data_IF_065922670016
#
_entry.id   IF_065922670016
#
_cell.length_a   1.000
_cell.length_b   1.000
_cell.length_c   1.000
_cell.angle_alpha   90.00
_cell.angle_beta   90.00
_cell.angle_gamma   90.00
#
_symmetry.space_group_name_H-M   'P 1'
#
loop_
_entity.id
_entity.type
_entity.pdbx_description
1 polymer ?
#
# COMPACT_ATOMS: atom_id res chain seq x y z
N UNK A 1 13.36 -0.64 -16.44
CA UNK A 1 12.49 0.58 -16.55
C UNK A 1 11.97 1.51 -17.72
N UNK A 2 11.26 1.72 -17.90
CA UNK A 2 11.35 2.56 -19.34
C UNK A 2 11.39 4.36 -18.95
N UNK A 3 11.57 5.11 -19.34
CA UNK A 3 11.50 6.55 -18.98
C UNK A 3 10.57 7.35 -18.37
N UNK A 4 9.30 6.93 -18.82
CA UNK A 4 7.91 6.79 -18.00
C UNK A 4 7.93 6.48 -16.75
N UNK A 5 8.44 5.60 -16.62
CA UNK A 5 8.18 4.33 -15.22
C UNK A 5 9.17 5.04 -14.01
N UNK A 6 10.50 6.01 -14.73
CA UNK A 6 11.71 6.45 -13.70
C UNK A 6 10.88 7.61 -13.65
N UNK A 7 10.63 8.27 -14.16
CA UNK A 7 9.97 9.56 -13.68
C UNK A 7 8.68 9.28 -12.41
N UNK A 8 8.01 8.64 -12.54
CA UNK A 8 6.93 8.05 -11.71
C UNK A 8 7.28 7.87 -10.31
N UNK A 9 8.83 6.79 -10.43
CA UNK A 9 9.53 6.25 -9.54
C UNK A 9 10.11 7.67 -8.89
N UNK A 10 10.63 8.29 -9.87
CA UNK A 10 11.10 9.68 -8.83
C UNK A 10 10.58 10.81 -8.22
N UNK A 11 9.23 10.72 -8.54
CA UNK A 11 8.49 11.36 -8.32
C UNK A 11 7.96 10.75 -7.06
N UNK A 12 7.31 9.55 -7.03
CA UNK A 12 7.01 8.75 -5.83
C UNK A 12 7.92 8.78 -4.11
N UNK A 13 9.41 8.66 -4.96
CA UNK A 13 10.55 9.01 -3.80
C UNK A 13 10.67 10.49 -3.41
N UNK A 14 10.05 11.19 -4.37
CA UNK A 14 10.73 12.62 -3.96
C UNK A 14 9.48 13.57 -3.08
N UNK A 15 8.12 13.05 -3.77
CA UNK A 15 6.92 13.72 -3.14
C UNK A 15 5.99 12.94 -2.55
N UNK A 16 5.83 11.73 -3.24
CA UNK A 16 4.46 10.91 -2.77
C UNK A 16 4.96 10.28 -1.45
N UNK A 17 6.34 9.88 -0.73
CA UNK A 17 6.65 9.09 0.45
C UNK A 17 6.52 10.58 1.11
N UNK A 18 6.99 11.51 1.27
CA UNK A 18 6.82 12.81 2.22
C UNK A 18 5.12 13.35 2.35
N UNK A 19 4.82 12.95 1.55
CA UNK A 19 3.13 13.43 1.42
C UNK A 19 2.24 12.25 2.37
N UNK A 20 2.74 11.42 2.35
CA UNK A 20 2.77 10.13 2.95
C UNK A 20 2.67 10.42 4.76
N UNK A 21 3.81 10.87 5.16
CA UNK A 21 4.35 11.08 6.47
C UNK A 21 3.52 12.65 6.53
N UNK A 22 3.54 13.68 5.80
CA UNK A 22 2.97 14.59 6.78
C UNK A 22 1.29 14.98 6.34
N UNK A 23 0.77 14.09 5.40
CA UNK A 23 -1.36 14.05 5.93
C UNK A 23 -1.66 13.10 6.95
N UNK A 24 -0.35 11.85 6.73
CA UNK A 24 -0.65 10.85 8.06
C UNK A 24 -0.07 11.29 9.12
N UNK A 25 -0.49 12.29 10.22
CA UNK A 25 0.19 12.05 11.57
C UNK A 25 -0.30 10.89 12.51
N UNK A 26 -0.56 9.54 11.80
CA UNK A 26 -0.68 8.32 12.26
C UNK A 26 0.36 7.32 12.72
N UNK A 27 1.76 8.04 11.55
CA UNK A 27 3.14 7.14 11.79
C UNK A 27 4.22 8.22 12.63
N UNK A 28 4.00 9.16 13.05
CA UNK A 28 4.45 9.78 14.22
C UNK A 28 5.13 9.00 15.48
N UNK A 29 5.21 7.80 15.45
CA UNK A 29 5.66 7.17 16.18
C UNK A 29 6.69 6.33 15.49
N UNK A 30 7.06 6.52 14.35
CA UNK A 30 8.38 5.51 13.58
C UNK A 30 9.29 6.90 13.75
N UNK A 31 10.17 6.70 14.76
CA UNK A 31 11.53 7.46 14.73
C UNK A 31 12.54 6.47 13.39
N UNK A 32 12.55 7.70 12.39
CA UNK A 32 12.79 7.72 10.79
C UNK A 32 11.97 6.64 10.03
N UNK A 33 10.95 7.34 9.92
CA UNK A 33 9.59 6.65 9.23
C UNK A 33 9.91 6.92 7.43
N UNK A 34 10.65 8.38 7.10
CA UNK A 34 11.66 8.54 5.61
C UNK A 34 12.41 7.76 5.46
N UNK A 35 13.00 7.41 6.19
CA UNK A 35 14.05 6.25 5.78
C UNK A 35 13.99 4.88 5.95
N UNK A 36 13.03 4.72 6.81
CA UNK A 36 12.61 2.92 6.51
C UNK A 36 11.73 2.85 5.66
N UNK A 37 10.99 3.85 4.86
CA UNK A 37 9.76 4.09 3.62
C UNK A 37 11.15 4.10 2.78
N UNK A 38 11.96 4.78 2.83
CA UNK A 38 12.91 4.84 1.86
C UNK A 38 14.21 3.97 1.68
N UNK A 39 14.24 2.82 3.09
CA UNK A 39 15.09 1.78 2.95
C UNK A 39 14.06 0.38 2.55
N UNK A 40 12.98 -0.05 2.80
CA UNK A 40 12.38 -1.31 3.06
C UNK A 40 10.86 -1.04 1.80
N UNK A 41 10.54 0.24 1.94
CA UNK A 41 9.67 -0.08 1.00
C UNK A 41 9.44 0.47 -0.23
N UNK A 42 11.01 1.05 -0.95
CA UNK A 42 11.63 1.04 -1.90
C UNK A 42 11.94 -0.12 -2.46
N UNK A 43 12.86 -0.71 -1.52
CA UNK A 43 13.46 -1.60 -1.72
C UNK A 43 12.73 -2.93 -2.05
N UNK A 44 11.26 -3.22 -1.57
CA UNK A 44 10.21 -3.74 -2.26
C UNK A 44 9.48 -3.21 -3.66
N UNK A 45 9.75 -2.42 -3.71
CA UNK A 45 9.29 -1.48 -5.50
C UNK A 45 9.78 -2.23 -6.43
N UNK A 46 11.51 -1.56 -5.91
CA UNK A 46 12.19 -2.37 -6.83
C UNK A 46 12.40 -4.07 -7.21
N UNK A 47 12.36 -4.80 -5.89
CA UNK A 47 12.35 -6.31 -5.82
C UNK A 47 11.49 -6.92 -6.46
N UNK A 48 10.36 -6.64 -6.50
CA UNK A 48 8.61 -6.89 -6.69
C UNK A 48 7.63 -6.26 -7.66
N UNK A 49 7.92 -6.57 -8.97
CA UNK A 49 6.57 -5.81 -10.18
C UNK A 49 5.25 -5.64 -9.81
N UNK A 50 4.38 -6.42 -8.77
CA UNK A 50 3.66 -5.73 -8.73
C UNK A 50 3.70 -4.95 -7.30
N UNK A 51 4.38 -4.95 -6.94
CA UNK A 51 4.18 -3.88 -5.76
C UNK A 51 5.05 -2.47 -6.65
N UNK A 52 5.80 -2.81 -8.05
CA UNK A 52 6.10 -1.19 -8.25
C UNK A 52 4.74 -0.76 -9.01
N UNK A 53 3.71 -1.27 -9.39
CA UNK A 53 2.77 -0.59 -9.70
C UNK A 53 2.01 0.16 -8.95
N UNK A 54 2.08 -0.45 -7.97
CA UNK A 54 1.54 0.36 -7.28
C UNK A 54 2.03 1.53 -6.67
N UNK A 55 3.37 1.84 -6.73
CA UNK A 55 4.25 2.70 -6.74
C UNK A 55 3.80 3.99 -7.52
N UNK A 56 3.65 3.42 -9.29
CA UNK A 56 3.41 4.41 -10.43
C UNK A 56 1.97 4.77 -10.16
N UNK A 57 0.94 3.98 -9.50
CA UNK A 57 -0.33 4.10 -9.31
C UNK A 57 -0.54 5.45 -8.71
N UNK A 58 0.30 5.10 -7.05
CA UNK A 58 0.45 6.17 -6.41
C UNK A 58 0.97 8.03 -6.80
N UNK A 59 2.03 7.43 -7.89
CA UNK A 59 2.88 8.87 -8.74
C UNK A 59 1.71 9.21 -9.16
N UNK A 60 0.69 8.75 -9.96
CA UNK A 60 -0.27 9.28 -11.25
C UNK A 60 -1.28 9.60 -10.56
N UNK A 61 -1.79 9.68 -9.58
CA UNK A 61 -2.95 9.83 -8.30
C UNK A 61 -2.56 11.20 -8.40
N UNK A 62 -0.96 11.58 -7.56
CA UNK A 62 -0.83 12.69 -6.92
C UNK A 62 -0.56 13.99 -8.09
N UNK A 63 -0.12 13.26 -9.31
CA UNK A 63 0.24 13.86 -10.37
C UNK A 63 -1.00 14.54 -11.34
N UNK A 64 -2.04 13.27 -11.55
CA UNK A 64 -3.67 14.15 -11.84
C UNK A 64 -4.13 14.89 -10.93
N UNK A 65 -3.63 15.43 -9.59
CA UNK A 65 -4.41 15.97 -8.45
C UNK A 65 -3.50 17.47 -8.57
N UNK A 66 -2.18 17.32 -9.34
CA UNK A 66 -1.27 18.45 -9.25
C UNK A 66 -1.57 19.05 -10.62
N UNK A 67 -2.43 18.48 -11.50
CA UNK A 67 -2.66 18.87 -13.20
C UNK A 67 -4.56 19.29 -12.96
N UNK A 68 -5.00 19.08 -12.38
CA UNK A 68 -6.15 19.41 -12.18
C UNK A 68 -6.98 20.92 -13.01
N UNK A 69 -5.64 21.77 -12.97
CA UNK A 69 -6.23 23.33 -13.66
C UNK A 69 -5.47 23.13 -14.95
N UNK A 70 -5.30 22.14 -15.59
CA UNK A 70 -4.81 22.11 -16.48
C UNK A 70 -5.07 20.53 -17.34
N UNK A 71 -6.59 21.02 -17.32
CA UNK A 71 -7.85 19.84 -17.97
C UNK A 71 -7.24 18.83 -19.01
N UNK A 72 -6.48 19.43 -20.23
CA UNK A 72 -6.44 18.33 -21.63
C UNK A 72 -5.44 17.89 -21.78
N UNK A 73 -4.46 17.86 -20.77
CA UNK A 73 -3.43 16.44 -21.45
C UNK A 73 -2.81 16.13 -20.07
N UNK A 74 -2.63 16.77 -19.21
CA UNK A 74 -2.15 16.16 -18.05
C UNK A 74 -2.83 15.34 -17.02
N UNK A 75 -3.87 15.97 -16.76
CA UNK A 75 -5.10 15.27 -15.52
C UNK A 75 -5.22 13.59 -16.35
N UNK A 76 -5.83 14.09 -17.61
CA UNK A 76 -6.89 12.89 -18.13
C UNK A 76 -5.46 11.94 -18.58
N UNK A 77 -4.02 11.82 -19.02
CA UNK A 77 -3.16 11.32 -18.87
C UNK A 77 -2.85 10.53 -18.08
N UNK A 78 -2.95 11.00 -16.61
CA UNK A 78 -2.13 10.85 -15.60
C UNK A 78 -3.66 9.60 -14.98
N UNK A 79 -4.63 9.88 -15.18
CA UNK A 79 -5.84 8.80 -14.79
C UNK A 79 -5.74 8.13 -15.54
N UNK A 80 -5.59 7.87 -16.41
CA UNK A 80 -5.36 6.61 -17.84
C UNK A 80 -4.07 5.46 -17.19
N UNK A 81 -2.85 6.25 -16.94
CA UNK A 81 -2.27 5.62 -16.45
C UNK A 81 -1.83 4.93 -15.18
N UNK A 82 -2.58 5.64 -14.31
CA UNK A 82 -3.33 5.23 -12.85
C UNK A 82 -4.48 3.89 -12.81
N UNK A 83 -5.13 4.39 -14.34
CA UNK A 83 -5.73 2.79 -14.36
C UNK A 83 -5.20 1.69 -14.60
N UNK A 84 -4.09 1.88 -15.68
CA UNK A 84 -3.64 0.80 -16.18
C UNK A 84 -2.47 -0.17 -15.23
N UNK A 85 -1.90 0.90 -14.14
CA UNK A 85 -0.96 0.48 -13.18
C UNK A 85 -2.09 -0.52 -12.07
N UNK A 86 -3.47 0.43 -11.58
CA UNK A 86 -4.17 -0.33 -11.04
C UNK A 86 -4.43 -1.73 -10.96
N UNK A 87 -4.99 -1.88 -12.32
CA UNK A 87 -5.29 -3.08 -13.22
C UNK A 87 -4.10 -3.84 -13.35
N UNK A 88 -3.00 -3.72 -13.29
CA UNK A 88 -1.80 -4.41 -13.25
C UNK A 88 -0.94 -5.05 -11.97
N UNK A 89 -1.30 -4.03 -10.88
CA UNK A 89 -1.03 -4.65 -9.45
C UNK A 89 -2.46 -5.51 -8.97
N UNK A 90 -3.24 -5.28 -9.22
CA UNK A 90 -4.38 -5.80 -8.93
C UNK A 90 -4.47 -7.64 -9.63
N UNK A 91 -3.55 -7.50 -11.28
CA UNK A 91 -3.95 -8.62 -11.48
C UNK A 91 -2.80 -9.39 -10.80
N UNK A 92 -1.37 -9.02 -10.53
CA UNK A 92 -0.54 -9.77 -9.65
C UNK A 92 -1.12 -10.42 -8.43
N UNK A 93 -1.84 -9.70 -7.75
CA UNK A 93 -2.80 -9.71 -6.21
C UNK A 93 -3.63 -11.34 -6.76
N UNK A 94 -4.14 -11.15 -7.85
CA UNK A 94 -5.29 -12.42 -7.98
C UNK A 94 -4.48 -13.22 -8.65
N UNK A 95 -3.07 -13.32 -9.48
CA UNK A 95 -2.23 -14.64 -9.79
C UNK A 95 -1.53 -15.30 -8.64
N UNK A 96 -1.44 -14.35 -7.59
CA UNK A 96 -0.69 -14.82 -6.29
C UNK A 96 -1.53 -15.66 -5.26
N UNK A 97 -3.02 -15.34 -5.40
CA UNK A 97 -4.10 -16.13 -4.29
C UNK A 97 -3.91 -17.52 -4.49
N UNK A 98 -3.71 -17.92 -3.92
CA UNK A 98 -4.05 -19.87 -3.84
C UNK A 98 -5.45 -20.15 -4.30
N UNK A 99 -4.86 -21.01 -5.02
CA UNK A 99 -5.91 -21.93 -5.73
C UNK A 99 -6.74 -23.27 -4.31
N UNK A 100 -7.69 -23.79 -4.74
CA UNK A 100 -7.78 -25.24 -3.79
C UNK A 100 -7.24 -26.55 -4.56
N UNK A 101 -6.03 -26.10 -5.19
CA UNK A 101 -4.92 -27.17 -5.81
C UNK A 101 -3.83 -26.89 -5.34
N UNK A 102 -3.45 -25.44 -4.95
CA UNK A 102 -2.00 -24.95 -4.57
C UNK A 102 -1.26 -25.44 -3.70
N UNK A 103 -0.33 -25.67 -3.12
CA UNK A 103 0.26 -25.43 -2.16
C UNK A 103 1.22 -24.17 -1.45
N UNK A 104 0.89 -22.65 -2.44
CA UNK A 104 1.34 -21.40 -2.62
C UNK A 104 0.76 -21.44 -1.54
N UNK A 105 2.35 -20.55 -0.88
CA UNK A 105 2.35 -19.86 0.73
C UNK A 105 2.09 -18.10 0.45
N UNK A 106 1.19 -17.49 0.92
CA UNK A 106 0.74 -16.13 0.83
C UNK A 106 2.10 -15.68 1.25
N UNK A 107 2.50 -15.04 0.35
CA UNK A 107 4.19 -14.09 0.94
C UNK A 107 3.36 -12.62 1.37
N UNK A 108 4.28 -12.02 2.18
CA UNK A 108 3.98 -11.00 2.52
C UNK A 108 4.33 -9.58 1.31
N UNK A 109 4.72 -9.78 0.09
CA UNK A 109 4.75 -8.78 -1.30
C UNK A 109 3.61 -8.95 -1.23
N UNK A 110 2.43 -9.72 -1.52
CA UNK A 110 0.63 -9.79 -1.71
C UNK A 110 0.24 -9.09 -0.91
N UNK A 111 0.15 -9.54 0.13
CA UNK A 111 -0.57 -8.51 1.48
C UNK A 111 0.35 -6.77 0.89
N UNK A 112 1.61 -6.68 1.03
CA UNK A 112 1.64 -5.30 0.42
C UNK A 112 0.90 -4.85 -0.54
N UNK A 113 1.00 -5.40 -1.16
CA UNK A 113 0.04 -4.59 -2.73
C UNK A 113 -1.44 -4.60 -2.29
N UNK A 114 -1.96 -5.66 -1.87
CA UNK A 114 -3.20 -5.46 -1.34
C UNK A 114 -3.17 -3.82 -0.44
N UNK A 115 -2.73 -3.98 0.10
CA UNK A 115 -2.17 -2.63 1.22
C UNK A 115 -2.54 -1.30 0.04
N UNK A 116 -1.56 -1.45 -0.54
CA UNK A 116 -1.22 -0.04 -1.71
C UNK A 116 -2.27 0.08 -2.45
N UNK A 117 -3.55 -0.89 -3.02
CA UNK A 117 -4.72 -1.18 -3.59
C UNK A 117 -5.74 -0.19 -2.64
N UNK A 118 -5.66 0.08 -1.46
CA UNK A 118 -6.64 0.18 -0.65
C UNK A 118 -6.67 1.41 -0.04
N UNK A 119 -5.07 1.56 -0.22
CA UNK A 119 -4.69 3.08 -0.06
C UNK A 119 -4.65 4.01 -1.35
N UNK A 120 -4.86 3.53 -2.58
CA UNK A 120 -4.97 4.21 -3.50
C UNK A 120 -6.81 4.14 -3.55
N UNK A 121 -7.71 3.19 -3.14
CA UNK A 121 -9.23 3.79 -2.60
C UNK A 121 -9.26 4.82 -1.81
N UNK A 122 -8.46 4.94 -1.50
CA UNK A 122 -8.51 6.49 0.68
C UNK A 122 -8.51 7.40 -0.24
N UNK A 123 -7.46 7.50 -1.63
CA UNK A 123 -6.91 8.67 -2.31
C UNK A 123 -8.26 9.06 -3.09
N UNK A 124 -8.74 8.05 -3.62
CA UNK A 124 -9.71 8.58 -4.30
C UNK A 124 -11.25 9.12 -3.42
N UNK A 125 -11.14 8.68 -2.30
CA UNK A 125 -12.32 8.82 -1.48
C UNK A 125 -13.49 7.49 -1.84
N UNK A 126 -12.92 6.29 -2.42
CA UNK A 126 -13.64 5.25 -2.37
C UNK A 126 -13.57 3.91 -1.18
N UNK A 127 -14.46 4.74 -0.13
CA UNK A 127 -14.12 4.06 1.19
C UNK A 127 -14.90 2.40 1.27
N UNK A 128 -15.69 1.88 0.40
CA UNK A 128 -16.57 0.96 -0.04
C UNK A 128 -15.27 0.04 -0.16
N UNK A 129 -14.56 0.06 -1.66
CA UNK A 129 -13.65 -0.41 -2.44
C UNK A 129 -12.25 -0.61 -1.44
N UNK A 130 -11.80 0.30 -0.75
CA UNK A 130 -11.32 0.51 0.37
C UNK A 130 -11.04 -1.10 1.41
N UNK A 131 -12.62 -0.73 1.77
CA UNK A 131 -12.85 -1.76 3.25
C UNK A 131 -12.67 -3.24 2.61
N UNK A 132 -12.92 -3.40 1.62
CA UNK A 132 -12.46 -4.70 0.46
C UNK A 132 -11.54 -5.31 0.17
N UNK A 133 -10.48 -4.56 -0.12
CA UNK A 133 -8.88 -4.50 -0.21
C UNK A 133 -8.24 -4.75 1.53
N UNK A 134 -8.54 -3.78 2.53
CA UNK A 134 -7.73 -4.18 3.14
C UNK A 134 -8.33 -5.25 4.02
N UNK A 135 -9.78 -5.80 4.23
CA UNK A 135 -10.65 -7.02 4.68
C UNK A 135 -9.75 -8.28 3.47
N UNK A 136 -9.36 -8.05 2.33
CA UNK A 136 -8.39 -9.39 1.85
C UNK A 136 -7.30 -9.31 2.23
N UNK A 137 -6.46 -8.26 2.49
CA UNK A 137 -5.54 -8.23 3.49
C UNK A 137 -5.18 -8.76 4.35
N UNK A 138 -6.18 -8.60 4.92
CA UNK A 138 -6.50 -9.70 6.51
C UNK A 138 -6.35 -10.61 6.67
N UNK A 139 -7.32 -11.05 5.10
CA UNK A 139 -7.44 -12.39 5.01
C UNK A 139 -6.59 -13.30 4.40
N UNK A 140 -5.20 -12.53 3.57
CA UNK A 140 -4.35 -13.44 3.35
C UNK A 140 -3.19 -13.57 4.69
N UNK A 141 -2.97 -12.21 5.47
CA UNK A 141 -1.92 -12.61 6.75
C UNK A 141 -2.91 -13.91 7.66
N UNK A 142 -3.90 -13.83 8.02
CA UNK A 142 -4.57 -15.50 8.29
C UNK A 142 -4.00 -16.31 7.78
N UNK A 143 -4.54 -16.52 6.59
CA UNK A 143 -3.65 -17.56 5.79
C UNK A 143 -2.06 -17.39 5.41
N UNK A 144 -1.58 -16.87 5.75
CA UNK A 144 -0.44 -17.36 6.08
C UNK A 144 0.29 -17.34 7.30
N UNK A 145 -0.59 -17.35 7.86
CA UNK A 145 -0.41 -17.99 9.85
C UNK A 145 -0.61 -17.14 10.61
N UNK A 146 -0.70 -15.48 10.03
CA UNK A 146 -0.54 -14.30 11.53
C UNK A 146 0.06 -13.30 10.93
N UNK A 147 0.37 -12.68 11.73
CA UNK A 147 1.05 -11.05 11.37
C UNK A 147 2.58 -11.37 11.21
N UNK A 148 3.20 -12.35 11.68
CA UNK A 148 4.67 -12.97 11.42
C UNK A 148 4.91 -12.89 10.01
N UNK A 149 4.13 -12.96 9.06
CA UNK A 149 4.63 -13.10 7.48
C UNK A 149 4.51 -11.49 7.24
N UNK A 150 4.60 -10.52 7.97
CA UNK A 150 4.75 -8.50 8.22
C UNK A 150 5.90 -8.45 8.76
N UNK A 151 6.61 -9.80 9.50
CA UNK A 151 7.63 -9.46 10.07
C UNK A 151 6.73 -8.87 11.53
N UNK A 152 6.66 -9.51 12.60
CA UNK A 152 6.31 -9.19 13.64
C UNK A 152 7.03 -7.76 14.21
N UNK A 153 6.36 -6.95 14.70
CA UNK A 153 6.90 -5.29 15.08
C UNK A 153 7.88 -4.67 14.00
N UNK A 154 7.94 -5.37 13.10
CA UNK A 154 8.27 -4.63 11.89
C UNK A 154 7.89 -3.81 10.90
N UNK A 155 8.04 -3.24 9.86
CA UNK A 155 7.89 -2.08 8.88
C UNK A 155 6.69 -2.33 8.48
N UNK A 156 6.46 -3.04 7.35
CA UNK A 156 5.06 -3.81 7.27
C UNK A 156 3.94 -3.87 7.99
N UNK A 157 4.03 -4.29 8.91
CA UNK A 157 3.54 -5.42 10.08
C UNK A 157 2.93 -3.19 10.29
N UNK A 158 3.78 -2.45 11.01
CA UNK A 158 3.54 -1.44 11.57
C UNK A 158 2.49 -0.74 10.35
N UNK A 159 2.79 -0.26 9.60
CA UNK A 159 2.45 0.52 8.24
C UNK A 159 0.84 -0.67 8.15
N UNK A 160 0.33 -1.47 7.56
CA UNK A 160 -0.77 -2.11 8.23
C UNK A 160 -1.33 -1.77 8.99
N UNK A 161 -1.03 -1.96 10.19
CA UNK A 161 -1.83 -2.07 11.99
C UNK A 161 -2.02 -0.49 11.53
N UNK A 162 -1.22 0.63 11.07
CA UNK A 162 -1.64 1.91 11.08
C UNK A 162 -2.77 2.35 10.45
N UNK A 163 -2.85 1.58 8.59
CA UNK A 163 -3.58 1.98 7.83
C UNK A 163 -4.90 1.33 8.59
N UNK A 164 -5.10 0.02 9.29
CA UNK A 164 -6.62 -0.61 9.44
C UNK A 164 -6.80 0.00 10.67
N UNK A 165 -6.09 0.59 11.70
CA UNK A 165 -6.19 1.97 12.74
C UNK A 165 -7.04 3.09 12.17
N UNK A 166 -6.36 3.63 10.88
CA UNK A 166 -6.73 4.95 9.86
C UNK A 166 -8.29 4.69 8.93
N UNK A 167 -8.31 3.50 9.20
CA UNK A 167 -9.72 3.49 8.86
C UNK A 167 -10.74 2.71 9.54
N UNK A 168 -11.27 2.51 10.90
CA UNK A 168 -11.62 1.76 11.77
C UNK A 168 -11.71 0.45 11.37
N UNK A 169 -10.95 -0.11 10.75
CA UNK A 169 -11.01 -1.59 10.91
C UNK A 169 -10.09 -2.03 11.53
N UNK A 170 -9.28 -1.78 12.79
CA UNK A 170 -8.29 -1.74 14.06
C UNK A 170 -9.65 -3.24 14.44
N UNK A 171 -10.23 -3.16 14.84
CA UNK A 171 -11.35 -4.65 15.38
C UNK A 171 -11.19 -6.14 14.70
N UNK A 172 -10.38 -5.33 13.67
CA UNK A 172 -10.30 -6.73 12.38
C UNK A 172 -8.58 -7.23 12.01
N UNK A 173 -7.92 -6.15 12.57
CA UNK A 173 -6.43 -6.48 12.83
C UNK A 173 -6.58 -6.65 14.83
N UNK A 174 -7.42 -6.43 15.41
CA UNK A 174 -7.02 -6.63 16.74
C UNK A 174 -6.49 -7.84 17.05
N UNK A 175 -7.13 -8.93 16.47
CA UNK A 175 -6.74 -10.05 16.43
C UNK A 175 -5.20 -10.87 16.87
N UNK A 176 -4.39 -9.58 16.33
CA UNK A 176 -3.09 -9.97 16.34
C UNK A 176 -1.73 -8.76 17.39
N UNK A 177 -2.59 -8.25 17.57
CA UNK A 177 -2.05 -6.98 18.69
C UNK A 177 -1.54 -7.80 20.44
N UNK A 178 -0.67 -7.52 20.58
CA UNK A 178 -0.05 -8.50 22.14
C UNK A 178 -0.21 -7.61 22.79
N UNK A 179 -0.42 -8.58 24.12
CA UNK A 179 -1.15 -7.48 24.90
C UNK A 179 -0.29 -6.47 25.74
N UNK A 180 0.93 -6.40 25.21
CA UNK A 180 1.92 -5.62 25.58
C UNK A 180 1.66 -3.97 25.14
N UNK A 181 1.10 -3.97 24.00
CA UNK A 181 1.01 -2.65 23.14
C UNK A 181 -0.45 -1.84 23.70
N UNK A 182 -1.32 -2.34 24.24
CA UNK A 182 -2.54 -1.76 24.94
C UNK A 182 -1.76 -0.64 25.48
N UNK A 183 -1.04 -0.54 25.89
CA UNK A 183 -1.15 1.44 26.70
C UNK A 183 -0.78 2.60 25.24
N UNK A 184 -0.57 1.88 24.34
CA UNK A 184 -0.48 2.92 23.03
C UNK A 184 -1.88 2.62 22.23
N UNK A 185 -2.85 2.10 22.60
CA UNK A 185 -4.49 1.74 22.25
C UNK A 185 -5.38 2.58 23.15
N UNK A 186 -5.08 3.30 23.82
CA UNK A 186 -5.83 4.47 24.78
C UNK A 186 -5.65 6.02 23.62
#
# INVERSE_FOLDING_TARGET
MGRKEQLLFDHYVMTAIPCLNAHCNKFLGLKDYADTMTREWIRLAITDCGFIYGVFLSSCRHLSQSFKNDPIEGEQHYMQLATEYKLACLRTVINALPTVQSTIQVDYTTIAKAMLLGLDEIWMSNYGAMRWHLFGAIKLVNLAGGPEVLGRDGFLFCIFVQICKATGMADLATMWTPPTFRNLIA
#
